data_IF_614662194183
#
_entry.id   IF_614662194183
#
_cell.length_a   1.000
_cell.length_b   1.000
_cell.length_c   1.000
_cell.angle_alpha   90.00
_cell.angle_beta   90.00
_cell.angle_gamma   90.00
#
_symmetry.space_group_name_H-M   'P 1'
#
loop_
_entity.id
_entity.type
_entity.pdbx_description
1 polymer ?
#
# COMPACT_ATOMS: atom_id res chain seq x y z
N UNK A 1 -36.59 -34.35 -64.46
CA UNK A 1 -35.28 -33.85 -65.48
C UNK A 1 -35.27 -32.36 -64.68
N UNK A 2 -34.31 -31.61 -64.27
CA UNK A 2 -33.23 -30.24 -64.37
C UNK A 2 -34.53 -29.21 -64.50
N UNK A 3 -34.29 -28.33 -63.79
CA UNK A 3 -34.68 -26.96 -63.33
C UNK A 3 -33.11 -26.29 -63.01
N UNK A 4 -32.68 -24.75 -63.32
CA UNK A 4 -31.62 -24.64 -64.07
C UNK A 4 -31.11 -23.72 -62.71
N UNK A 5 -29.70 -23.85 -63.03
CA UNK A 5 -29.36 -22.88 -61.82
C UNK A 5 -28.73 -21.67 -62.22
N UNK A 6 -29.53 -20.34 -61.66
CA UNK A 6 -29.29 -18.96 -62.09
C UNK A 6 -28.15 -18.69 -60.90
N UNK A 7 -27.16 -18.33 -61.24
CA UNK A 7 -26.41 -17.45 -60.07
C UNK A 7 -26.81 -16.06 -59.36
N UNK A 8 -26.79 -15.79 -58.33
CA UNK A 8 -26.68 -14.43 -57.87
C UNK A 8 -25.55 -13.63 -57.64
N UNK A 9 -25.57 -12.74 -58.18
CA UNK A 9 -23.92 -11.95 -58.15
C UNK A 9 -23.52 -12.39 -56.82
N UNK A 10 -22.12 -12.31 -56.65
CA UNK A 10 -21.25 -12.27 -55.53
C UNK A 10 -20.67 -11.07 -55.51
N UNK A 11 -21.69 -9.87 -54.30
CA UNK A 11 -20.89 -8.56 -53.93
C UNK A 11 -20.03 -8.95 -52.94
N UNK A 12 -18.70 -8.90 -53.81
CA UNK A 12 -17.10 -8.72 -52.99
C UNK A 12 -17.76 -7.71 -52.17
N UNK A 13 -18.04 -7.65 -50.36
CA UNK A 13 -17.61 -7.10 -49.55
C UNK A 13 -16.29 -6.66 -49.24
N UNK A 14 -15.79 -5.93 -50.00
CA UNK A 14 -14.49 -5.24 -49.24
C UNK A 14 -14.48 -5.10 -47.68
N UNK A 15 -14.17 -6.50 -46.84
CA UNK A 15 -13.64 -6.00 -45.46
C UNK A 15 -12.43 -5.06 -45.37
N UNK A 16 -12.55 -4.00 -45.79
CA UNK A 16 -11.93 -2.69 -44.86
C UNK A 16 -12.45 -2.56 -43.80
N UNK A 17 -11.83 -3.71 -42.66
CA UNK A 17 -11.96 -2.83 -41.54
C UNK A 17 -11.14 -1.75 -41.49
N UNK A 18 -11.95 -1.22 -39.73
CA UNK A 18 -11.62 0.08 -39.69
C UNK A 18 -10.04 -0.03 -39.52
N UNK A 19 -9.22 1.23 -40.36
CA UNK A 19 -8.04 0.97 -40.56
C UNK A 19 -7.82 1.71 -39.11
N UNK A 20 -6.89 0.83 -38.52
CA UNK A 20 -6.43 1.17 -36.87
C UNK A 20 -5.61 2.40 -37.47
N UNK A 21 -5.79 3.68 -36.42
CA UNK A 21 -4.66 4.64 -36.70
C UNK A 21 -3.76 4.02 -36.14
N UNK A 22 -2.48 4.56 -37.48
CA UNK A 22 -0.65 4.21 -37.18
C UNK A 22 -0.44 4.86 -35.68
N UNK A 23 -0.72 3.53 -34.92
CA UNK A 23 0.05 4.01 -33.60
C UNK A 23 1.61 4.39 -33.27
N UNK A 24 2.41 4.17 -34.66
CA UNK A 24 3.78 4.15 -34.18
C UNK A 24 4.23 5.80 -34.04
N UNK A 25 3.25 7.08 -33.91
CA UNK A 25 4.06 8.60 -33.73
C UNK A 25 4.28 8.22 -32.35
N UNK A 26 3.20 7.40 -31.82
CA UNK A 26 3.22 7.58 -29.84
C UNK A 26 3.93 7.02 -29.69
N UNK A 27 4.65 5.49 -30.15
CA UNK A 27 6.04 4.69 -29.57
C UNK A 27 6.85 5.35 -29.12
N UNK A 28 6.90 6.47 -30.21
CA UNK A 28 8.37 7.40 -30.14
C UNK A 28 8.58 8.39 -29.08
N UNK A 29 7.47 8.86 -27.95
CA UNK A 29 7.55 9.55 -27.35
C UNK A 29 8.20 9.30 -25.81
N UNK A 30 9.12 9.96 -25.71
CA UNK A 30 9.87 9.91 -24.24
C UNK A 30 9.07 9.87 -22.71
N UNK A 31 7.89 9.96 -22.90
CA UNK A 31 6.96 10.41 -21.84
C UNK A 31 6.10 8.89 -21.83
N UNK A 32 5.75 8.76 -22.87
CA UNK A 32 5.24 7.29 -23.16
C UNK A 32 5.80 6.15 -22.99
N UNK A 33 7.24 6.23 -23.44
CA UNK A 33 8.23 5.36 -23.31
C UNK A 33 8.63 5.09 -21.35
N UNK A 34 8.68 6.35 -20.83
CA UNK A 34 8.39 6.40 -19.52
C UNK A 34 7.57 5.61 -18.82
N UNK A 35 6.20 5.95 -18.72
CA UNK A 35 4.67 5.71 -18.42
C UNK A 35 4.83 4.42 -18.65
N UNK A 36 5.18 3.48 -19.62
CA UNK A 36 5.61 2.10 -20.29
C UNK A 36 6.35 1.31 -19.44
N UNK A 37 7.38 2.11 -18.89
CA UNK A 37 8.82 1.58 -18.18
C UNK A 37 8.08 1.24 -16.61
N UNK A 38 6.96 2.59 -16.48
CA UNK A 38 6.41 1.98 -14.95
C UNK A 38 5.35 0.72 -15.28
N UNK A 39 4.61 0.69 -16.05
CA UNK A 39 3.75 -0.45 -16.10
C UNK A 39 4.52 -1.67 -15.75
N UNK A 40 5.81 -1.81 -16.93
CA UNK A 40 6.26 -3.16 -16.75
C UNK A 40 6.78 -3.00 -14.89
N UNK A 41 7.47 -2.33 -14.69
CA UNK A 41 8.54 -2.36 -13.22
C UNK A 41 6.87 -3.02 -12.19
N UNK A 42 5.68 -2.05 -12.17
CA UNK A 42 4.81 -2.56 -11.17
C UNK A 42 4.45 -3.92 -11.72
N UNK A 43 4.39 -4.41 -13.33
CA UNK A 43 4.28 -6.01 -13.07
C UNK A 43 4.96 -7.23 -13.02
N UNK A 44 6.26 -6.55 -13.24
CA UNK A 44 7.60 -7.25 -12.42
C UNK A 44 7.60 -7.26 -10.97
N UNK A 45 6.80 -6.22 -10.21
CA UNK A 45 6.88 -6.62 -8.66
C UNK A 45 5.71 -7.77 -8.67
N UNK A 46 5.48 -8.51 -9.13
CA UNK A 46 4.48 -9.72 -8.62
C UNK A 46 5.64 -10.90 -8.62
N UNK A 47 6.66 -10.65 -9.17
CA UNK A 47 7.82 -11.91 -9.50
C UNK A 47 8.57 -11.23 -8.37
N UNK A 48 8.46 -10.72 -7.51
CA UNK A 48 9.76 -10.53 -6.29
C UNK A 48 9.57 -11.53 -5.19
N UNK A 49 10.42 -12.19 -4.90
CA UNK A 49 10.10 -13.16 -3.81
C UNK A 49 10.58 -12.79 -2.76
N UNK A 50 11.49 -11.99 -2.22
CA UNK A 50 12.26 -11.28 -1.31
C UNK A 50 11.61 -9.94 -0.54
N UNK A 51 12.09 -9.15 0.32
CA UNK A 51 11.80 -8.10 0.58
C UNK A 51 12.66 -7.31 0.01
N UNK A 52 14.26 -7.31 -0.24
CA UNK A 52 14.89 -6.86 -1.10
C UNK A 52 14.41 -6.52 -2.42
N UNK A 53 13.77 -7.35 -2.78
CA UNK A 53 13.62 -7.71 -4.63
C UNK A 53 12.58 -6.27 -4.78
N UNK A 54 10.94 -6.07 -3.61
CA UNK A 54 10.55 -4.87 -3.24
C UNK A 54 11.17 -3.62 -3.46
N UNK A 55 12.14 -3.79 -2.75
CA UNK A 55 13.02 -2.45 -2.35
C UNK A 55 13.14 -2.21 -3.86
N UNK A 56 14.13 -2.75 -4.44
CA UNK A 56 15.06 -2.60 -5.42
C UNK A 56 13.98 -2.61 -6.58
N UNK A 57 12.82 -3.18 -7.03
CA UNK A 57 11.81 -2.78 -7.84
C UNK A 57 11.37 -1.42 -6.82
N UNK A 58 10.95 -0.85 -6.20
CA UNK A 58 10.37 0.61 -6.09
C UNK A 58 11.73 0.81 -6.17
N UNK A 59 13.02 1.07 -5.93
CA UNK A 59 13.76 2.34 -6.27
C UNK A 59 13.70 2.50 -7.88
N UNK A 60 13.84 1.52 -8.57
CA UNK A 60 13.82 1.69 -9.87
C UNK A 60 12.52 2.82 -10.46
N UNK A 61 11.51 2.11 -9.80
CA UNK A 61 10.38 2.59 -9.98
C UNK A 61 10.11 4.25 -9.78
N UNK A 62 10.59 4.84 -8.59
CA UNK A 62 10.61 5.93 -8.25
C UNK A 62 11.75 6.81 -8.59
N UNK A 63 12.76 6.05 -9.36
CA UNK A 63 13.73 6.98 -10.31
C UNK A 63 13.21 6.83 -11.89
N UNK A 64 12.71 6.15 -12.25
CA UNK A 64 12.52 6.53 -13.38
C UNK A 64 10.49 7.85 -13.41
N UNK A 65 10.00 7.43 -11.88
CA UNK A 65 8.81 8.45 -11.87
C UNK A 65 9.25 10.05 -11.66
N UNK A 66 10.55 10.04 -11.10
CA UNK A 66 10.49 11.35 -10.73
C UNK A 66 11.37 11.49 -12.39
N UNK A 67 11.77 10.95 -13.17
CA UNK A 67 12.22 11.60 -14.33
C UNK A 67 10.80 12.39 -15.42
N UNK A 68 10.15 11.33 -14.76
CA UNK A 68 8.99 11.25 -15.64
C UNK A 68 8.32 12.73 -15.43
N UNK A 69 8.01 13.34 -14.08
CA UNK A 69 7.57 14.09 -13.37
C UNK A 69 8.70 15.63 -13.65
N UNK A 70 10.07 15.65 -13.79
CA UNK A 70 10.85 16.02 -14.14
C UNK A 70 10.99 16.58 -15.54
N UNK A 71 10.61 16.03 -16.39
CA UNK A 71 10.28 16.28 -17.85
C UNK A 71 8.78 17.02 -18.14
N UNK A 72 7.77 16.84 -17.42
CA UNK A 72 6.40 17.31 -17.43
C UNK A 72 6.59 19.10 -17.31
N UNK A 73 7.67 19.68 -17.24
CA UNK A 73 7.19 21.14 -17.00
C UNK A 73 7.78 21.80 -18.31
N UNK A 74 7.92 20.88 -19.59
CA UNK A 74 8.01 21.53 -20.65
C UNK A 74 6.73 21.16 -21.70
N UNK A 75 5.79 20.56 -21.13
CA UNK A 75 4.92 20.18 -22.14
C UNK A 75 3.39 20.81 -21.80
N UNK A 76 2.97 21.34 -23.06
CA UNK A 76 1.63 22.28 -23.21
C UNK A 76 0.36 21.44 -23.59
N UNK A 77 0.15 19.93 -23.84
CA UNK A 77 -0.58 19.23 -24.68
C UNK A 77 -1.04 18.55 -24.01
N UNK A 78 -2.53 18.64 -24.11
CA UNK A 78 -3.63 17.96 -23.47
C UNK A 78 -3.49 16.43 -23.20
N UNK A 79 -2.49 15.64 -23.96
CA UNK A 79 -2.08 14.22 -23.96
C UNK A 79 -0.98 13.87 -22.71
N UNK A 80 -0.54 14.94 -22.43
CA UNK A 80 0.89 14.78 -21.94
C UNK A 80 0.44 15.05 -20.31
N UNK A 81 -0.74 15.93 -20.09
CA UNK A 81 -1.54 15.83 -18.64
C UNK A 81 -1.99 14.29 -18.33
N UNK A 82 -2.70 14.06 -19.39
CA UNK A 82 -3.38 12.64 -19.08
C UNK A 82 -2.34 11.62 -18.90
N UNK A 83 -1.08 11.68 -19.03
CA UNK A 83 -0.12 10.97 -19.33
C UNK A 83 0.83 10.70 -17.66
N UNK A 84 0.78 12.15 -17.25
CA UNK A 84 0.91 12.78 -16.12
C UNK A 84 0.26 12.34 -15.04
N UNK A 85 -0.88 12.17 -15.00
CA UNK A 85 -1.93 12.20 -14.19
C UNK A 85 -2.36 10.25 -14.30
N UNK A 86 -1.76 9.37 -15.31
CA UNK A 86 -1.64 8.15 -14.93
C UNK A 86 -0.23 7.56 -14.39
N UNK A 87 1.04 8.42 -15.14
CA UNK A 87 1.79 8.02 -13.63
C UNK A 87 2.00 8.45 -12.81
N UNK A 88 1.02 8.74 -12.48
CA UNK A 88 0.79 9.33 -10.38
C UNK A 88 -0.23 8.57 -10.14
N UNK A 89 -1.20 8.00 -10.90
CA UNK A 89 -2.03 6.68 -10.13
C UNK A 89 -1.25 5.69 -10.30
N UNK A 90 -0.47 5.67 -10.94
CA UNK A 90 0.76 4.14 -11.00
C UNK A 90 1.48 4.33 -9.86
N UNK A 91 1.96 5.24 -9.63
CA UNK A 91 2.92 5.78 -8.03
C UNK A 91 2.07 5.18 -7.13
N UNK A 92 0.57 5.35 -7.15
CA UNK A 92 -0.24 5.02 -5.91
C UNK A 92 0.22 3.89 -5.65
N UNK A 93 -0.71 2.76 -6.51
CA UNK A 93 -0.85 1.70 -6.44
C UNK A 93 0.58 0.79 -6.43
N UNK A 94 1.69 1.42 -7.01
CA UNK A 94 3.09 0.65 -6.97
C UNK A 94 3.17 0.85 -5.20
N UNK A 95 2.86 2.08 -4.74
CA UNK A 95 3.64 1.61 -3.64
C UNK A 95 2.53 0.81 -2.56
N UNK A 96 0.80 0.87 -2.75
CA UNK A 96 0.39 0.28 -2.39
C UNK A 96 0.51 -1.55 -2.39
N UNK A 97 0.97 -1.61 -3.56
CA UNK A 97 1.81 -3.11 -3.99
C UNK A 97 2.38 -3.45 -3.26
N UNK A 98 3.73 -2.54 -2.82
CA UNK A 98 4.85 -3.25 -1.77
C UNK A 98 4.64 -2.81 -0.84
N UNK A 99 3.62 -2.15 -0.27
CA UNK A 99 3.74 -2.51 0.97
C UNK A 99 2.51 -3.68 1.62
N UNK A 100 1.48 -3.90 0.82
CA UNK A 100 0.98 -5.12 0.61
C UNK A 100 2.05 -6.25 0.90
N UNK A 101 2.96 -6.80 -0.11
CA UNK A 101 3.85 -7.54 -0.14
C UNK A 101 4.97 -7.80 0.74
N UNK A 102 5.28 -6.29 1.42
CA UNK A 102 6.37 -6.54 2.22
C UNK A 102 5.41 -6.99 3.83
N UNK A 103 4.07 -6.61 3.84
CA UNK A 103 4.09 -7.26 4.73
C UNK A 103 3.14 -8.45 4.89
N UNK A 104 2.81 -9.04 3.76
CA UNK A 104 2.77 -10.56 3.25
C UNK A 104 4.29 -11.22 3.69
N UNK A 105 5.64 -10.71 3.73
CA UNK A 105 6.82 -11.32 3.61
C UNK A 105 6.75 -10.99 5.21
N UNK A 106 6.38 -10.01 5.82
CA UNK A 106 6.38 -9.93 7.17
C UNK A 106 5.88 -11.20 8.19
N UNK A 107 4.76 -11.67 7.29
CA UNK A 107 3.66 -12.34 7.92
C UNK A 107 3.76 -13.89 7.74
N UNK A 108 4.60 -14.37 6.24
CA UNK A 108 4.89 -15.45 6.14
C UNK A 108 5.74 -15.71 7.44
N UNK A 109 5.49 -17.18 8.22
CA UNK A 109 6.40 -17.72 8.90
C UNK A 109 7.61 -18.57 8.50
N UNK A 110 8.34 -17.74 8.23
CA UNK A 110 9.39 -18.61 7.54
C UNK A 110 9.67 -20.29 8.62
N UNK A 111 9.30 -20.95 8.03
CA UNK A 111 9.44 -22.43 8.10
C UNK A 111 10.59 -22.77 8.88
N UNK A 112 11.54 -21.78 9.36
CA UNK A 112 13.14 -22.71 10.04
C UNK A 112 13.19 -21.46 11.42
N UNK A 113 12.29 -20.86 11.70
CA UNK A 113 11.99 -20.22 12.98
C UNK A 113 11.07 -21.36 14.23
N UNK A 114 10.64 -22.51 13.65
CA UNK A 114 10.41 -23.03 14.77
C UNK A 114 11.04 -24.03 15.57
N UNK A 115 11.72 -24.14 15.68
CA UNK A 115 13.08 -25.24 16.76
C UNK A 115 13.68 -24.63 17.44
N UNK A 116 13.53 -23.02 17.77
CA UNK A 116 14.41 -21.95 18.35
C UNK A 116 13.75 -21.80 19.82
N UNK A 117 12.22 -21.83 19.50
CA UNK A 117 10.86 -21.75 20.85
C UNK A 117 10.91 -23.14 21.57
N UNK A 118 11.49 -24.31 21.08
CA UNK A 118 11.04 -25.12 21.85
C UNK A 118 11.84 -25.81 23.01
N UNK A 119 12.96 -24.95 23.19
CA UNK A 119 14.24 -25.26 24.08
C UNK A 119 14.20 -24.99 25.64
N UNK A 120 12.81 -23.61 25.51
CA UNK A 120 12.69 -22.91 26.61
C UNK A 120 11.77 -22.92 27.08
N UNK A 121 11.00 -24.11 27.28
CA UNK A 121 10.01 -24.15 28.13
C UNK A 121 9.90 -25.11 29.20
N UNK A 122 11.00 -25.17 29.67
CA UNK A 122 11.38 -26.29 31.25
C UNK A 122 11.98 -25.81 31.90
N UNK A 123 11.41 -24.15 32.43
CA UNK A 123 11.95 -24.40 34.05
C UNK A 123 10.67 -22.71 34.34
N UNK A 124 10.04 -23.29 35.81
CA UNK A 124 9.34 -22.24 36.20
C UNK A 124 7.76 -22.13 35.75
N UNK A 125 7.29 -22.97 36.52
CA UNK A 125 5.78 -23.09 36.69
C UNK A 125 5.37 -22.18 38.01
N UNK A 126 4.97 -21.13 37.53
CA UNK A 126 4.16 -20.12 38.88
C UNK A 126 4.05 -18.71 37.83
N UNK A 127 2.75 -18.27 38.20
CA UNK A 127 2.11 -16.81 37.83
C UNK A 127 1.57 -17.28 35.87
N UNK A 128 0.18 -17.78 35.87
CA UNK A 128 -1.07 -17.60 34.86
C UNK A 128 -1.22 -16.36 34.79
N UNK A 129 -0.29 -15.92 33.84
CA UNK A 129 -0.65 -14.64 33.20
C UNK A 129 -0.07 -14.14 31.76
N UNK A 130 0.57 -15.13 31.09
CA UNK A 130 1.67 -14.96 29.89
C UNK A 130 0.40 -14.52 28.74
N UNK A 131 0.21 -13.52 28.20
CA UNK A 131 0.03 -12.75 26.68
C UNK A 131 -1.25 -12.73 26.67
N UNK A 132 -2.01 -11.49 27.38
CA UNK A 132 -3.06 -11.21 26.69
C UNK A 132 -2.94 -10.92 25.04
N UNK A 133 -3.68 -11.34 23.83
CA UNK A 133 -3.50 -10.74 23.14
C UNK A 133 -3.68 -9.70 22.58
N UNK A 134 -2.96 -9.22 21.54
CA UNK A 134 -3.05 -8.22 21.49
C UNK A 134 -3.91 -6.95 21.36
N UNK A 135 -5.07 -8.11 20.84
CA UNK A 135 -6.48 -6.93 20.86
C UNK A 135 -6.67 -6.84 22.24
N UNK A 136 -6.87 -7.55 23.36
CA UNK A 136 -6.92 -7.51 24.60
C UNK A 136 -6.32 -6.37 24.78
N UNK A 137 -4.66 -6.80 25.28
CA UNK A 137 -3.99 -5.31 25.32
C UNK A 137 -4.78 -3.92 24.94
N UNK A 138 -4.47 -3.81 23.64
CA UNK A 138 -5.07 -3.01 23.16
C UNK A 138 -6.93 -2.28 24.00
N UNK A 139 -7.81 -3.36 24.00
CA UNK A 139 -8.52 -2.95 24.35
C UNK A 139 -8.71 -2.81 25.86
N UNK A 140 -7.70 -2.80 26.86
CA UNK A 140 -7.88 -2.85 28.03
C UNK A 140 -6.43 -1.41 28.33
N UNK A 141 -5.83 -0.94 27.65
CA UNK A 141 -5.45 0.37 27.72
C UNK A 141 -5.99 0.98 27.22
N UNK A 142 -7.06 1.14 25.99
CA UNK A 142 -8.01 2.32 25.35
C UNK A 142 -8.92 2.70 26.12
N UNK A 143 -9.35 1.38 27.29
CA UNK A 143 -10.31 1.74 28.46
C UNK A 143 -9.54 2.39 29.30
N UNK A 144 -8.75 2.28 29.74
CA UNK A 144 -7.79 3.20 31.10
C UNK A 144 -7.94 4.52 30.78
N UNK A 145 -7.33 4.60 29.80
CA UNK A 145 -6.98 6.48 28.73
C UNK A 145 -8.27 6.75 28.57
N UNK A 146 -9.18 6.83 27.97
CA UNK A 146 -10.89 7.24 27.65
C UNK A 146 -11.38 7.42 28.91
N UNK A 147 -11.27 6.67 29.86
CA UNK A 147 -12.09 7.00 30.81
C UNK A 147 -11.33 7.87 31.99
N UNK A 148 -10.04 8.17 31.77
CA UNK A 148 -9.22 9.24 32.39
C UNK A 148 -9.53 10.33 31.37
N UNK A 149 -9.64 10.34 30.28
CA UNK A 149 -10.28 11.08 29.33
C UNK A 149 -11.43 12.02 30.01
N UNK A 150 -12.48 11.19 30.26
CA UNK A 150 -13.61 11.60 30.28
C UNK A 150 -13.81 12.41 31.86
N UNK A 151 -13.09 12.35 32.79
CA UNK A 151 -12.90 12.61 33.87
C UNK A 151 -11.76 14.18 33.69
N UNK A 152 -11.09 14.23 32.77
CA UNK A 152 -10.19 14.92 32.45
C UNK A 152 -10.65 15.79 30.99
N UNK A 153 -12.03 16.08 30.86
CA UNK A 153 -12.56 16.34 29.14
C UNK A 153 -12.52 17.74 29.41
N UNK A 154 -12.43 18.72 30.30
CA UNK A 154 -12.00 20.32 30.37
C UNK A 154 -10.25 20.43 30.13
N UNK A 155 -9.48 19.34 30.62
CA UNK A 155 -7.90 19.74 30.18
C UNK A 155 -7.53 18.37 29.90
N UNK A 156 -7.69 17.70 28.73
CA UNK A 156 -6.91 16.51 28.38
C UNK A 156 -5.15 16.20 28.20
N UNK A 157 -4.54 16.76 29.26
CA UNK A 157 -3.69 16.96 29.20
C UNK A 157 -2.93 16.89 30.52
N UNK A 158 -2.52 14.97 30.74
CA UNK A 158 -2.06 14.30 32.01
C UNK A 158 -0.37 15.19 32.25
N UNK A 159 -0.57 15.19 33.77
CA UNK A 159 0.59 16.17 34.49
C UNK A 159 1.67 14.70 34.24
N UNK A 160 2.90 14.78 35.15
CA UNK A 160 3.84 13.97 35.38
C UNK A 160 3.43 12.92 36.15
N UNK A 161 2.89 13.10 37.18
CA UNK A 161 2.00 11.93 38.04
C UNK A 161 1.35 11.06 37.65
N UNK A 162 -0.08 11.53 36.88
CA UNK A 162 -1.08 10.75 36.13
C UNK A 162 -0.15 10.21 35.44
N UNK A 163 0.56 10.76 34.37
CA UNK A 163 1.21 10.26 32.77
C UNK A 163 2.11 8.74 33.79
N UNK A 164 2.87 9.09 35.10
CA UNK A 164 3.25 7.67 35.36
C UNK A 164 2.03 6.59 35.94
N UNK A 165 0.81 7.30 36.46
CA UNK A 165 -0.51 6.15 37.11
C UNK A 165 -0.92 5.44 35.85
N UNK A 166 -1.05 6.34 34.96
CA UNK A 166 -1.60 5.95 33.42
C UNK A 166 -0.94 5.13 32.88
N UNK A 167 0.75 5.03 32.70
CA UNK A 167 1.40 3.85 31.93
C UNK A 167 1.14 2.61 33.06
N UNK A 168 1.49 2.98 34.30
CA UNK A 168 1.10 1.18 35.04
C UNK A 168 -0.18 0.73 34.82
N UNK A 169 -1.29 1.48 35.03
CA UNK A 169 -2.29 0.88 35.11
C UNK A 169 -2.35 0.55 33.19
N UNK A 170 -2.13 1.02 32.52
CA UNK A 170 -2.48 0.30 31.46
C UNK A 170 -1.45 -0.34 30.71
N UNK A 171 -0.27 -0.71 31.65
CA UNK A 171 1.03 -1.39 30.82
C UNK A 171 1.47 -1.12 29.59
N UNK A 172 1.63 0.21 29.49
CA UNK A 172 2.34 1.15 28.10
C UNK A 172 3.41 1.92 28.77
N UNK A 173 4.06 1.98 27.83
CA UNK A 173 5.30 3.15 27.82
C UNK A 173 4.77 4.32 28.00
N UNK A 174 5.51 5.53 28.31
CA UNK A 174 5.30 6.69 28.19
C UNK A 174 5.15 7.22 27.17
N UNK A 175 6.30 7.06 25.95
CA UNK A 175 6.13 7.26 24.58
C UNK A 175 4.66 6.53 24.18
N UNK A 176 4.41 5.41 24.37
CA UNK A 176 2.74 5.10 23.87
C UNK A 176 1.56 5.81 24.10
N UNK A 177 1.72 6.51 25.57
CA UNK A 177 0.85 7.04 25.81
C UNK A 177 1.07 8.84 25.38
N UNK A 178 2.06 9.30 25.11
CA UNK A 178 2.21 10.65 24.79
C UNK A 178 1.66 10.60 23.53
N UNK A 179 2.10 9.59 22.57
CA UNK A 179 1.55 9.45 21.20
C UNK A 179 -0.11 8.81 21.05
N UNK A 180 -0.93 8.78 21.63
CA UNK A 180 -1.86 8.27 22.22
C UNK A 180 -2.63 9.20 22.42
N UNK A 181 -2.32 10.37 22.97
CA UNK A 181 -3.11 11.56 24.02
C UNK A 181 -2.79 12.53 22.56
N UNK A 182 -1.86 12.70 21.86
CA UNK A 182 -1.59 13.14 20.60
C UNK A 182 -2.67 13.26 19.63
N UNK A 183 -2.65 11.68 19.04
CA UNK A 183 -3.44 11.38 18.35
C UNK A 183 -5.37 11.29 18.62
N UNK A 184 -5.15 11.24 19.86
CA UNK A 184 -6.68 11.60 20.32
C UNK A 184 -7.34 12.93 20.27
N UNK A 185 -6.28 13.71 21.04
CA UNK A 185 -6.66 15.02 21.00
C UNK A 185 -6.90 15.67 19.23
N UNK A 186 -5.81 15.37 18.25
CA UNK A 186 -5.74 15.49 16.74
C UNK A 186 -7.52 15.19 16.44
N UNK A 187 -7.95 14.06 16.56
CA UNK A 187 -9.28 13.52 16.24
C UNK A 187 -10.60 14.00 17.21
N UNK A 188 -10.22 14.16 18.13
CA UNK A 188 -11.35 14.51 18.91
C UNK A 188 -11.66 16.23 19.50
N UNK A 189 -10.60 16.68 19.53
CA UNK A 189 -10.46 17.67 20.41
C UNK A 189 -10.22 19.26 19.39
N UNK A 190 -9.77 18.82 18.03
CA UNK A 190 -9.75 20.26 17.07
C UNK A 190 -10.88 19.84 16.87
N UNK A 191 -11.55 21.10 16.39
CA UNK A 191 -12.80 21.59 15.28
C UNK A 191 -12.40 21.36 14.11
#
# INVERSE_FOLDING_TARGET
MLFPTHKLPCIQKQTEGPCLPNLEPFSQSHLYQHTNYLLTTLRDLSLETSVEGVLSNRKRFLEMYSNVRANASHLSSEDDNSLLRASHALNLEHRKQCLKKMVAFKRTPCLEVQQIQAVKMAQDNKDSKGFQTRRELKQHYNTVLKNWIDQHSSHPFPNKKEKAELCSQASITERQLNNWFTNYRRRHLQP
#
